data_IF_607565512043
#
_entry.id   IF_607565512043
#
_cell.length_a   1.000
_cell.length_b   1.000
_cell.length_c   1.000
_cell.angle_alpha   90.00
_cell.angle_beta   90.00
_cell.angle_gamma   90.00
#
_symmetry.space_group_name_H-M   'P 1'
#
loop_
_entity.id
_entity.type
_entity.pdbx_description
1 polymer ?
#
# COMPACT_ATOMS: atom_id res chain seq x y z
N UNK A 1 -23.69 -20.85 19.37
CA UNK A 1 -22.23 -21.09 18.54
C UNK A 1 -22.40 -20.52 17.23
N UNK A 2 -23.39 -19.66 16.85
CA UNK A 2 -23.44 -18.56 15.83
C UNK A 2 -23.24 -17.34 15.66
N UNK A 3 -23.37 -17.19 17.33
CA UNK A 3 -23.03 -15.31 17.66
C UNK A 3 -21.97 -14.94 18.43
N UNK A 4 -20.95 -16.21 18.39
CA UNK A 4 -19.11 -15.94 19.25
C UNK A 4 -18.89 -15.80 17.93
N UNK A 5 -18.93 -16.25 16.76
CA UNK A 5 -18.23 -15.95 15.22
C UNK A 5 -18.23 -14.75 14.82
N UNK A 6 -19.68 -14.05 14.69
CA UNK A 6 -19.96 -12.88 14.06
C UNK A 6 -19.66 -12.02 14.90
N UNK A 7 -19.48 -11.74 16.15
CA UNK A 7 -18.88 -11.02 17.36
C UNK A 7 -17.29 -10.66 17.13
N UNK A 8 -17.33 -11.93 17.13
CA UNK A 8 -15.25 -11.91 17.05
C UNK A 8 -15.25 -11.31 15.94
N UNK A 9 -15.59 -11.99 14.99
CA UNK A 9 -15.52 -11.37 13.44
C UNK A 9 -15.55 -9.31 13.67
N UNK A 10 -16.54 -8.58 13.89
CA UNK A 10 -17.33 -6.96 14.34
C UNK A 10 -16.02 -6.69 15.20
N UNK A 11 -15.06 -7.63 16.15
CA UNK A 11 -14.53 -6.71 16.66
C UNK A 11 -13.10 -7.05 15.89
N UNK A 12 -13.02 -7.64 15.29
CA UNK A 12 -11.72 -7.87 14.50
C UNK A 12 -11.53 -6.61 13.47
N UNK A 13 -12.84 -6.50 12.75
CA UNK A 13 -12.68 -5.33 12.13
C UNK A 13 -12.84 -3.92 12.55
N UNK A 14 -13.19 -3.97 14.14
CA UNK A 14 -13.45 -2.47 14.22
C UNK A 14 -11.49 -2.28 15.04
N UNK A 15 -10.69 -3.18 15.47
CA UNK A 15 -9.39 -3.22 16.05
C UNK A 15 -8.89 -3.29 14.87
N UNK A 16 -8.26 -3.74 13.96
CA UNK A 16 -7.89 -3.72 13.00
C UNK A 16 -7.62 -2.32 12.00
N UNK A 17 -9.18 -1.49 12.15
CA UNK A 17 -9.37 -0.88 11.46
C UNK A 17 -8.42 0.61 12.06
N UNK A 18 -9.42 0.10 13.21
CA UNK A 18 -8.54 1.80 14.38
C UNK A 18 -7.46 1.67 14.16
N UNK A 19 -6.72 1.16 14.66
CA UNK A 19 -5.11 0.45 14.49
C UNK A 19 -4.33 0.85 13.16
N UNK A 20 -5.03 1.17 11.97
CA UNK A 20 -5.14 1.14 10.62
C UNK A 20 -5.31 2.89 10.36
N UNK A 21 -6.16 3.47 11.01
CA UNK A 21 -6.49 4.76 11.19
C UNK A 21 -5.89 5.69 11.48
N UNK A 22 -5.49 4.86 13.26
CA UNK A 22 -4.33 5.47 14.01
C UNK A 22 -3.19 5.84 13.59
N UNK A 23 -2.73 4.82 12.95
CA UNK A 23 -1.12 5.30 12.32
C UNK A 23 -1.09 5.62 10.80
N UNK A 24 -2.48 5.82 10.36
CA UNK A 24 -2.29 7.05 9.21
C UNK A 24 -2.82 8.08 9.54
N UNK A 25 -3.18 8.73 10.44
CA UNK A 25 -3.33 9.53 10.93
C UNK A 25 -2.14 10.05 12.04
N UNK A 26 -1.26 9.60 12.67
CA UNK A 26 0.07 9.67 13.64
C UNK A 26 0.47 9.74 12.06
N UNK A 27 1.24 9.23 10.81
CA UNK A 27 2.43 9.62 10.10
C UNK A 27 1.45 10.83 9.26
N UNK A 28 0.61 11.14 9.06
CA UNK A 28 -0.12 12.61 8.27
C UNK A 28 0.86 13.27 9.62
N UNK A 29 0.50 13.49 10.63
CA UNK A 29 0.92 14.68 11.61
C UNK A 29 2.37 14.44 11.54
N UNK A 30 2.70 13.42 12.01
CA UNK A 30 4.31 13.62 11.56
C UNK A 30 5.29 14.06 10.09
N UNK A 31 4.22 13.22 9.20
CA UNK A 31 4.49 14.50 8.14
C UNK A 31 4.55 15.80 7.92
N UNK A 32 3.50 16.34 8.36
CA UNK A 32 4.18 17.75 8.47
C UNK A 32 3.97 18.21 9.33
N UNK A 33 4.89 17.89 10.34
CA UNK A 33 5.68 18.26 11.21
C UNK A 33 7.27 18.26 10.33
N UNK A 34 7.20 17.22 9.78
CA UNK A 34 9.02 17.02 9.81
C UNK A 34 9.58 17.79 8.05
N UNK A 35 8.20 17.97 7.30
CA UNK A 35 8.50 18.42 6.17
C UNK A 35 8.16 20.44 5.77
N UNK A 36 9.27 20.60 6.04
CA UNK A 36 9.61 22.41 5.65
C UNK A 36 8.93 23.06 4.87
N UNK A 37 9.31 21.97 3.25
CA UNK A 37 8.73 22.37 2.10
C UNK A 37 8.13 21.30 1.31
N UNK A 38 6.81 21.35 1.20
CA UNK A 38 5.55 20.64 1.11
C UNK A 38 6.19 20.47 -0.85
N UNK A 39 6.96 20.76 -1.64
CA UNK A 39 7.05 20.12 -2.97
C UNK A 39 7.22 18.84 -3.33
N UNK A 40 8.53 18.01 -2.63
CA UNK A 40 8.64 17.03 -3.37
C UNK A 40 7.48 15.75 -3.71
N UNK A 41 8.05 14.94 -4.56
CA UNK A 41 6.99 13.89 -5.21
C UNK A 41 6.85 13.03 -3.68
N UNK A 42 7.88 12.78 -2.63
CA UNK A 42 7.61 11.90 -2.25
C UNK A 42 6.56 12.42 -1.01
N UNK A 43 6.77 13.75 -0.18
CA UNK A 43 5.85 14.27 0.24
C UNK A 43 4.24 13.72 -0.11
N UNK A 44 3.98 14.25 -1.04
CA UNK A 44 2.33 14.24 -1.80
C UNK A 44 2.48 12.18 -2.15
N UNK A 45 3.00 11.75 -2.55
CA UNK A 45 3.29 10.05 -2.37
C UNK A 45 2.67 9.88 -1.20
N UNK A 46 3.34 10.16 -0.20
CA UNK A 46 3.32 9.93 1.10
C UNK A 46 1.95 10.07 1.54
N UNK A 47 1.42 11.63 1.28
CA UNK A 47 0.55 11.63 1.89
C UNK A 47 -0.90 11.25 1.68
N UNK A 48 -0.51 10.98 0.26
CA UNK A 48 -1.85 10.21 -0.81
C UNK A 48 -1.93 8.81 -0.36
N UNK A 49 -0.54 8.26 -0.23
CA UNK A 49 -0.58 6.52 0.29
C UNK A 49 -1.20 6.73 1.61
N UNK A 50 -0.81 7.45 2.25
CA UNK A 50 -1.77 8.10 3.93
C UNK A 50 -3.40 8.13 3.69
N UNK A 51 -3.89 9.09 3.20
CA UNK A 51 -5.26 9.25 2.74
C UNK A 51 -5.94 8.10 2.17
N UNK A 52 -5.34 7.42 1.13
CA UNK A 52 -5.69 6.16 0.79
C UNK A 52 -5.99 4.73 2.00
N UNK A 53 -5.24 5.00 2.88
CA UNK A 53 -5.76 4.25 4.39
C UNK A 53 -6.69 4.39 4.97
N UNK A 54 -7.04 5.75 5.42
CA UNK A 54 -8.02 6.82 5.78
C UNK A 54 -9.31 6.58 5.29
N UNK A 55 -9.19 6.09 3.65
CA UNK A 55 -10.16 6.28 2.91
C UNK A 55 -11.05 4.51 3.56
N UNK A 56 -10.22 4.21 3.36
CA UNK A 56 -10.02 2.14 3.06
C UNK A 56 -10.64 2.24 4.77
N UNK A 57 -10.20 2.45 5.88
CA UNK A 57 -10.35 2.45 6.79
C UNK A 57 -12.23 3.34 7.13
N UNK A 58 -12.72 4.14 6.52
CA UNK A 58 -13.93 4.69 6.45
C UNK A 58 -14.63 3.71 6.23
N UNK A 59 -14.18 2.81 4.61
CA UNK A 59 -14.93 2.26 4.01
C UNK A 59 -15.58 1.08 5.15
N UNK A 60 -14.87 0.28 5.59
CA UNK A 60 -14.37 -0.90 6.69
C UNK A 60 -15.74 0.00 7.37
N UNK A 61 -15.55 0.67 8.71
CA UNK A 61 -16.38 1.13 9.77
C UNK A 61 -17.51 1.43 8.78
N UNK A 62 -18.45 2.07 7.71
CA UNK A 62 -19.00 2.10 7.17
C UNK A 62 -19.78 0.79 6.43
N UNK A 63 -19.19 -0.16 6.16
CA UNK A 63 -20.00 -1.34 5.90
C UNK A 63 -20.37 -2.32 6.96
N UNK A 64 -19.47 -1.32 8.65
CA UNK A 64 -19.69 -2.69 9.80
C UNK A 64 -21.04 -2.37 10.36
N UNK A 65 -21.05 -0.64 10.59
CA UNK A 65 -22.26 -0.01 11.30
C UNK A 65 -23.32 -0.05 10.49
N UNK A 66 -23.43 -0.59 9.40
CA UNK A 66 -24.31 -0.95 8.12
C UNK A 66 -25.19 0.85 8.21
N UNK A 67 -24.38 1.72 8.30
CA UNK A 67 -24.81 2.92 8.18
C UNK A 67 -26.12 3.36 6.73
N UNK A 68 -25.25 2.90 5.99
CA UNK A 68 -26.10 2.73 4.23
C UNK A 68 -26.44 1.89 3.47
N UNK A 69 -27.14 1.12 4.48
CA UNK A 69 -27.23 -0.46 3.89
C UNK A 69 -28.93 -0.43 3.26
N UNK A 70 -29.34 0.65 3.33
CA UNK A 70 -30.91 1.10 2.59
C UNK A 70 -30.61 2.28 1.38
N UNK A 71 -31.46 2.04 0.55
CA UNK A 71 -31.18 3.04 -0.57
C UNK A 71 -30.12 3.40 -1.50
N UNK A 72 -30.08 3.92 -1.85
CA UNK A 72 -28.53 5.17 -2.71
C UNK A 72 -27.75 5.26 -2.11
N UNK A 73 -27.42 4.79 -0.52
CA UNK A 73 -26.33 4.80 0.16
C UNK A 73 -25.27 3.97 -0.34
N UNK A 74 -25.53 2.49 -1.13
CA UNK A 74 -24.55 1.76 -0.45
C UNK A 74 -23.34 2.18 -1.33
N UNK A 75 -23.71 3.05 -2.38
CA UNK A 75 -22.76 3.34 -3.59
C UNK A 75 -21.12 3.84 -2.46
N UNK A 76 -21.84 4.71 -1.56
CA UNK A 76 -20.74 5.70 -0.81
C UNK A 76 -19.61 4.78 0.16
N UNK A 77 -20.14 3.64 0.69
CA UNK A 77 -18.76 2.65 0.59
C UNK A 77 -17.86 2.46 -0.25
N UNK A 78 -18.52 1.81 -1.28
CA UNK A 78 -18.26 0.82 -2.38
C UNK A 78 -16.78 2.37 -3.29
N UNK A 79 -17.28 3.22 -2.98
CA UNK A 79 -16.22 4.82 -4.05
C UNK A 79 -15.41 4.39 -3.03
N UNK A 80 -15.63 4.81 -1.94
CA UNK A 80 -14.59 4.87 -0.76
C UNK A 80 -13.61 3.94 -0.53
N UNK A 81 -14.01 2.69 -0.50
CA UNK A 81 -13.01 1.70 -0.55
C UNK A 81 -12.25 1.64 -2.05
N UNK A 82 -13.14 1.75 -3.31
CA UNK A 82 -12.75 1.82 -4.69
C UNK A 82 -11.20 3.44 -4.55
N UNK A 83 -11.44 4.48 -4.20
CA UNK A 83 -11.04 5.41 -4.05
C UNK A 83 -9.24 5.16 -3.20
N UNK A 84 -10.29 4.72 -1.49
CA UNK A 84 -9.12 4.37 -1.24
C UNK A 84 -7.80 3.38 -1.58
N UNK A 85 -8.72 2.47 -2.18
CA UNK A 85 -7.41 1.47 -2.71
C UNK A 85 -6.81 1.78 -3.73
N UNK A 86 -7.12 2.87 -4.64
CA UNK A 86 -6.31 2.96 -5.88
C UNK A 86 -5.31 4.14 -5.55
N UNK A 87 -5.48 5.20 -4.40
CA UNK A 87 -4.62 6.09 -3.84
C UNK A 87 -3.51 5.41 -2.71
N UNK A 88 -4.12 4.39 -1.91
CA UNK A 88 -3.21 3.83 -0.84
C UNK A 88 -1.55 2.81 -2.12
N UNK A 89 -2.45 2.12 -3.05
CA UNK A 89 -1.44 1.24 -3.85
C UNK A 89 -1.02 1.84 -4.89
N UNK A 90 -1.16 2.99 -5.03
CA UNK A 90 0.02 4.00 -6.08
C UNK A 90 0.33 5.14 -5.11
N UNK A 91 -0.12 5.57 -3.99
CA UNK A 91 0.70 6.25 -3.26
C UNK A 91 2.08 5.63 -2.77
N UNK A 92 1.70 4.04 -2.37
CA UNK A 92 2.87 3.50 -1.46
C UNK A 92 4.24 3.35 -2.90
N UNK A 93 3.52 3.01 -4.45
CA UNK A 93 4.40 2.67 -5.39
C UNK A 93 5.32 4.02 -5.83
N UNK A 94 4.87 4.69 -5.43
CA UNK A 94 5.52 6.37 -6.21
C UNK A 94 6.32 6.50 -4.57
N UNK A 95 6.10 6.56 -3.63
CA UNK A 95 7.10 6.52 -2.24
C UNK A 95 8.44 5.28 -2.44
N UNK A 96 8.34 4.26 -2.90
CA UNK A 96 8.96 3.47 -3.10
C UNK A 96 10.18 4.26 -4.33
N UNK A 97 9.44 4.78 -5.82
CA UNK A 97 10.40 5.05 -6.41
C UNK A 97 10.62 6.55 -6.51
N UNK A 98 10.15 7.01 -5.28
CA UNK A 98 10.71 8.64 -5.02
C UNK A 98 11.77 8.51 -4.07
N UNK A 99 11.97 7.08 -3.16
CA UNK A 99 13.47 6.93 -2.62
C UNK A 99 14.38 6.66 -3.50
N UNK A 100 13.94 5.32 -4.75
CA UNK A 100 14.73 5.03 -5.78
C UNK A 100 15.62 6.15 -6.56
N UNK A 101 14.58 7.51 -6.94
CA UNK A 101 14.70 8.42 -7.39
C UNK A 101 15.95 9.41 -6.36
N UNK A 102 15.77 9.05 -4.93
CA UNK A 102 17.41 9.54 -4.06
C UNK A 102 18.37 8.37 -3.98
N UNK A 103 18.67 8.05 -4.14
CA UNK A 103 19.66 6.77 -4.27
C UNK A 103 20.16 7.03 -5.41
N UNK A 104 19.51 6.72 -6.63
CA UNK A 104 20.44 6.32 -8.16
C UNK A 104 20.67 7.64 -8.43
N UNK A 105 22.16 7.94 -8.69
CA UNK A 105 22.98 9.15 -9.36
C UNK A 105 24.05 8.75 -10.13
N UNK A 106 23.66 9.06 -10.99
CA UNK A 106 24.36 9.12 -12.55
C UNK A 106 23.47 9.02 -14.00
N UNK A 107 24.40 8.54 -14.93
CA UNK A 107 23.66 8.51 -16.68
C UNK A 107 22.87 8.14 -16.78
N UNK A 108 22.66 6.35 -16.25
CA UNK A 108 22.15 5.19 -16.19
C UNK A 108 20.91 5.58 -15.43
N UNK A 109 21.03 5.96 -14.39
CA UNK A 109 19.30 6.40 -13.34
C UNK A 109 18.36 6.89 -14.16
N UNK A 110 18.47 7.73 -14.92
CA UNK A 110 17.45 8.44 -15.40
C UNK A 110 16.43 7.53 -16.14
N UNK A 111 17.35 6.86 -17.14
CA UNK A 111 16.49 5.76 -18.01
C UNK A 111 15.72 4.45 -17.14
N UNK A 112 16.09 3.91 -16.03
CA UNK A 112 15.93 2.92 -15.12
C UNK A 112 15.10 3.67 -14.03
N UNK A 113 14.59 5.02 -14.24
CA UNK A 113 13.58 5.84 -12.97
C UNK A 113 12.76 5.80 -14.06
N UNK A 114 12.58 6.06 -15.14
CA UNK A 114 12.15 6.07 -16.29
C UNK A 114 11.32 4.95 -16.59
N UNK A 115 12.18 3.82 -16.53
CA UNK A 115 11.24 3.08 -17.24
C UNK A 115 10.51 2.26 -15.80
N UNK A 116 10.47 2.32 -14.46
CA UNK A 116 10.21 2.51 -13.32
C UNK A 116 8.98 3.12 -13.09
N UNK A 117 8.67 4.18 -13.46
CA UNK A 117 7.50 5.20 -13.15
C UNK A 117 6.83 4.44 -14.31
N UNK A 118 7.20 4.28 -16.08
CA UNK A 118 6.24 3.89 -16.77
C UNK A 118 5.69 2.45 -16.36
N UNK A 119 6.31 1.58 -15.87
CA UNK A 119 5.85 0.08 -15.15
C UNK A 119 4.59 0.48 -13.88
N UNK A 120 5.03 1.38 -13.06
CA UNK A 120 3.80 1.64 -12.20
C UNK A 120 2.85 2.22 -12.96
N UNK A 121 2.85 3.38 -13.72
CA UNK A 121 1.89 3.71 -14.77
C UNK A 121 0.88 2.50 -15.29
N UNK A 122 1.70 1.79 -16.19
CA UNK A 122 0.43 1.00 -16.51
C UNK A 122 -0.07 -0.54 -16.08
N UNK A 123 0.68 -0.71 -14.67
CA UNK A 123 0.38 -1.81 -13.88
C UNK A 123 -0.73 -1.37 -13.33
N UNK A 124 -0.55 0.02 -12.92
CA UNK A 124 -1.76 0.63 -12.15
C UNK A 124 -3.17 0.56 -13.01
N UNK A 125 -2.65 0.94 -14.48
CA UNK A 125 -4.67 1.22 -15.19
C UNK A 125 -4.40 -0.08 -15.54
N UNK A 126 -3.27 -1.09 -15.85
CA UNK A 126 -4.20 -2.61 -16.67
C UNK A 126 -4.67 -3.63 -14.69
N UNK A 127 -4.29 -3.11 -13.92
CA UNK A 127 -4.65 -4.13 -12.60
C UNK A 127 -6.04 -3.24 -12.11
N UNK A 128 -6.12 -1.79 -12.06
CA UNK A 128 -7.13 -1.24 -11.39
C UNK A 128 -8.57 -1.19 -11.83
N UNK A 129 -8.28 -0.73 -13.32
CA UNK A 129 -9.62 -0.62 -14.28
C UNK A 129 -10.77 -1.91 -14.37
N UNK A 130 -9.98 -3.63 -14.62
CA UNK A 130 -10.36 -4.49 -14.74
C UNK A 130 -10.78 -5.09 -13.14
N UNK A 131 -10.20 -4.44 -12.25
CA UNK A 131 -10.62 -5.23 -10.88
C UNK A 131 -11.97 -4.07 -10.58
N UNK A 132 -11.70 -2.67 -10.77
CA UNK A 132 -12.58 -2.05 -10.17
C UNK A 132 -14.45 -2.61 -10.61
N UNK A 133 -14.10 -2.67 -12.25
CA UNK A 133 -15.50 -3.49 -13.00
C UNK A 133 -15.92 -4.19 -12.47
N UNK A 134 -14.97 -5.64 -12.16
CA UNK A 134 -15.41 -6.69 -11.52
C UNK A 134 -16.22 -6.43 -10.00
N UNK A 135 -15.93 -5.31 -9.14
CA UNK A 135 -15.59 -4.99 -7.87
C UNK A 135 -17.18 -4.13 -7.92
N UNK A 136 -17.41 -3.48 -9.22
CA UNK A 136 -18.81 -2.86 -9.04
C UNK A 136 -20.14 -3.85 -10.14
N UNK A 137 -19.80 -4.37 -10.66
CA UNK A 137 -20.29 -5.99 -11.41
C UNK A 137 -20.81 -6.72 -10.01
N UNK A 138 -20.23 -7.16 -9.14
CA UNK A 138 -20.37 -7.98 -8.03
C UNK A 138 -21.20 -7.92 -7.00
N UNK A 139 -21.18 -6.58 -6.90
CA UNK A 139 -21.81 -5.45 -5.52
C UNK A 139 -23.08 -5.03 -6.12
N UNK A 140 -23.58 -5.15 -7.39
CA UNK A 140 -24.65 -4.88 -7.65
C UNK A 140 -26.03 -5.60 -7.40
N UNK A 141 -26.42 -4.95 -6.74
CA UNK A 141 -28.09 -5.85 -5.72
C UNK A 141 -28.81 -6.44 -6.99
N UNK A 142 -28.80 -7.90 -7.64
CA UNK A 142 -30.09 -8.58 -8.55
C UNK A 142 -28.92 -9.16 -9.65
N UNK A 143 -27.73 -9.08 -9.76
CA UNK A 143 -26.67 -10.05 -10.36
C UNK A 143 -26.36 -10.92 -9.20
N UNK A 144 -26.76 -11.73 -8.86
CA UNK A 144 -25.97 -13.06 -8.14
C UNK A 144 -25.76 -13.90 -8.95
N UNK A 145 -24.84 -13.69 -10.15
CA UNK A 145 -24.18 -14.36 -11.03
C UNK A 145 -22.45 -14.77 -10.75
N UNK A 146 -22.85 -15.86 -9.75
CA UNK A 146 -21.67 -16.58 -9.56
C UNK A 146 -20.24 -16.50 -9.95
N UNK A 147 -20.35 -16.45 -11.82
CA UNK A 147 -19.46 -16.14 -12.86
C UNK A 147 -18.69 -14.69 -11.88
N UNK A 148 -19.30 -13.55 -12.00
CA UNK A 148 -18.91 -12.83 -11.80
C UNK A 148 -17.92 -12.31 -10.27
N UNK A 149 -18.27 -13.33 -9.45
CA UNK A 149 -17.91 -13.68 -8.08
C UNK A 149 -16.64 -14.44 -8.18
N UNK A 150 -16.64 -15.44 -8.95
CA UNK A 150 -15.51 -16.19 -9.26
C UNK A 150 -14.66 -15.32 -10.17
N UNK A 151 -14.56 -14.71 -11.15
CA UNK A 151 -13.78 -13.74 -12.17
C UNK A 151 -13.51 -12.72 -11.46
N UNK A 152 -13.96 -12.00 -10.19
CA UNK A 152 -13.29 -11.13 -9.44
C UNK A 152 -12.78 -11.94 -8.38
N UNK A 153 -12.50 -12.77 -8.14
CA UNK A 153 -11.39 -13.91 -7.41
C UNK A 153 -10.60 -14.27 -8.11
N UNK A 154 -10.39 -14.95 -9.34
CA UNK A 154 -9.30 -14.83 -9.97
C UNK A 154 -8.46 -13.30 -10.41
N UNK A 155 -9.11 -12.41 -10.45
CA UNK A 155 -8.79 -11.20 -10.86
C UNK A 155 -7.87 -10.61 -9.95
N UNK A 156 -7.93 -10.89 -8.62
CA UNK A 156 -7.99 -10.48 -7.51
C UNK A 156 -6.57 -11.01 -7.04
N UNK A 157 -6.28 -12.23 -7.00
CA UNK A 157 -4.91 -12.73 -7.17
C UNK A 157 -4.22 -12.27 -8.30
N UNK A 158 -4.42 -12.19 -9.51
CA UNK A 158 -3.95 -11.96 -10.61
C UNK A 158 -3.14 -10.49 -9.92
N UNK A 159 -4.62 -9.24 -9.54
CA UNK A 159 -3.84 -7.91 -9.14
C UNK A 159 -2.76 -7.65 -7.94
N UNK A 160 -2.80 -8.84 -6.65
CA UNK A 160 -1.99 -9.26 -5.83
C UNK A 160 -0.98 -9.44 -6.45
N UNK A 161 -0.90 -10.63 -7.17
CA UNK A 161 0.79 -10.99 -7.57
C UNK A 161 1.72 -10.14 -8.99
N UNK A 162 0.28 -9.29 -9.27
CA UNK A 162 1.32 -8.01 -10.44
C UNK A 162 2.04 -6.96 -9.50
N UNK A 163 1.00 -6.27 -7.89
CA UNK A 163 1.71 -5.43 -7.10
C UNK A 163 2.30 -6.08 -6.51
N UNK A 164 2.58 -6.69 -6.19
CA UNK A 164 3.64 -7.84 -5.05
C UNK A 164 4.85 -7.78 -6.02
N UNK A 165 4.93 -7.79 -7.73
CA UNK A 165 6.18 -8.27 -8.76
C UNK A 165 6.77 -6.53 -8.69
N UNK A 166 5.62 -5.92 -8.55
CA UNK A 166 5.71 -4.30 -8.95
C UNK A 166 6.88 -3.91 -7.86
N UNK A 167 6.04 -4.38 -6.79
CA UNK A 167 7.21 -3.65 -5.32
C UNK A 167 8.28 -4.29 -5.02
N UNK A 168 8.64 -5.86 -5.44
CA UNK A 168 9.82 -6.32 -5.51
C UNK A 168 10.34 -6.13 -6.49
N UNK A 169 10.40 -5.60 -7.64
CA UNK A 169 10.97 -5.30 -8.92
C UNK A 169 11.86 -3.91 -8.53
N UNK A 170 11.36 -2.90 -7.80
CA UNK A 170 11.29 -1.69 -7.63
C UNK A 170 12.63 -1.77 -6.40
N UNK A 171 12.55 -2.53 -5.15
CA UNK A 171 12.94 -3.08 -3.59
C UNK A 171 14.18 -3.33 -4.45
N UNK A 172 14.34 -4.44 -5.18
CA UNK A 172 15.56 -5.24 -5.88
C UNK A 172 16.43 -3.72 -6.09
N UNK A 173 16.06 -3.39 -7.10
CA UNK A 173 17.04 -2.30 -8.19
C UNK A 173 17.46 -1.39 -6.74
N UNK A 174 16.68 -0.75 -5.88
CA UNK A 174 16.57 0.05 -4.79
C UNK A 174 18.01 -0.37 -3.60
N UNK A 175 18.10 -1.94 -3.38
CA UNK A 175 18.59 -2.49 -2.50
C UNK A 175 20.18 -3.06 -3.27
N UNK A 176 19.94 -3.10 -4.43
CA UNK A 176 21.37 -3.35 -5.43
C UNK A 176 21.97 -1.87 -5.98
N UNK A 177 21.56 -1.02 -5.95
CA UNK A 177 21.92 0.70 -5.79
C UNK A 177 22.31 1.02 -4.39
N UNK A 178 22.10 1.00 -3.33
CA UNK A 178 22.13 0.91 -1.73
C UNK A 178 23.53 -0.04 -1.33
N UNK A 179 23.31 -0.83 -1.85
CA UNK A 179 24.55 -2.01 -1.92
C UNK A 179 25.85 -1.60 -2.47
N UNK A 180 25.70 -1.01 -3.57
CA UNK A 180 26.79 -0.40 -4.33
C UNK A 180 27.25 0.51 -4.03
N UNK A 181 26.37 1.70 -2.93
CA UNK A 181 27.25 2.96 -2.58
C UNK A 181 27.66 1.94 -1.41
N UNK A 182 27.00 1.12 -0.81
CA UNK A 182 27.62 0.97 0.55
C UNK A 182 29.37 -0.02 0.64
N UNK A 183 29.01 -0.15 -0.10
CA UNK A 183 30.68 -0.76 -0.93
C UNK A 183 31.86 0.50 -1.42
N UNK A 184 31.41 1.67 -1.53
CA UNK A 184 31.88 2.63 -2.26
C UNK A 184 32.66 3.25 -0.57
N UNK A 185 31.49 3.16 0.06
CA UNK A 185 31.42 4.34 1.40
C UNK A 185 32.71 4.03 2.42
N UNK A 186 33.38 4.94 2.60
CA UNK A 186 34.79 4.60 3.85
C UNK A 186 34.27 4.89 5.25
N UNK A 187 32.85 5.61 4.74
CA UNK A 187 32.44 6.19 6.40
C UNK A 187 31.88 5.29 7.16
N UNK A 188 31.98 4.97 8.52
CA UNK A 188 31.44 4.22 9.30
C UNK A 188 29.95 4.56 9.99
N UNK A 189 29.89 5.99 9.56
CA UNK A 189 28.23 6.47 10.13
C UNK A 189 27.01 6.07 8.82
N UNK A 190 27.76 6.42 7.76
CA UNK A 190 27.04 6.23 6.31
C UNK A 190 26.54 4.38 6.39
N UNK A 191 27.64 3.66 6.32
CA UNK A 191 27.63 2.26 6.25
C UNK A 191 26.57 1.64 7.17
N UNK A 192 26.30 2.36 8.73
CA UNK A 192 25.26 1.52 9.84
C UNK A 192 23.87 1.86 9.23
N UNK A 193 23.84 3.46 8.36
CA UNK A 193 22.69 4.05 7.90
C UNK A 193 22.13 2.84 6.76
N UNK A 194 23.09 2.87 5.45
CA UNK A 194 22.98 2.03 4.60
C UNK A 194 22.55 0.45 4.93
N UNK A 195 23.20 0.26 5.74
CA UNK A 195 22.77 -1.15 6.59
C UNK A 195 21.63 -1.39 7.10
N UNK A 196 21.21 -0.27 7.49
CA UNK A 196 19.43 0.00 8.28
C UNK A 196 18.06 0.17 7.59
N UNK A 197 18.79 0.56 6.10
CA UNK A 197 18.09 0.87 4.58
C UNK A 197 17.94 -0.36 4.10
N UNK A 198 18.68 -0.73 4.01
CA UNK A 198 18.76 -1.93 3.34
C UNK A 198 17.85 -3.50 4.06
N UNK A 199 17.99 -3.33 5.91
CA UNK A 199 17.61 -4.62 5.92
C UNK A 199 15.71 -4.01 6.30
N UNK A 200 15.28 -2.50 6.35
CA UNK A 200 13.95 -2.50 6.06
C UNK A 200 13.15 -2.54 5.27
N UNK A 201 14.02 -2.68 3.85
CA UNK A 201 13.32 -2.66 2.52
C UNK A 201 13.55 -4.48 2.72
N UNK A 202 14.32 -5.41 3.02
CA UNK A 202 13.65 -6.79 3.15
C UNK A 202 12.86 -7.10 3.79
N UNK A 203 12.39 -6.27 5.02
CA UNK A 203 11.53 -6.42 6.12
C UNK A 203 10.22 -5.97 4.95
N UNK A 204 10.29 -5.27 3.99
CA UNK A 204 8.41 -4.50 3.45
C UNK A 204 8.55 -6.11 2.38
N UNK A 205 9.78 -6.51 1.92
CA UNK A 205 9.67 -7.63 0.77
C UNK A 205 9.06 -8.18 1.77
N UNK A 206 9.41 -9.13 2.93
CA UNK A 206 8.30 -10.09 3.99
C UNK A 206 7.26 -9.94 4.25
N UNK A 207 7.06 -8.79 4.24
CA UNK A 207 5.74 -7.89 4.52
C UNK A 207 4.59 -8.62 3.08
N UNK A 208 4.84 -8.13 2.15
CA UNK A 208 4.74 -8.15 0.63
C UNK A 208 4.11 -9.33 0.45
N UNK A 209 5.34 -10.65 0.92
CA UNK A 209 5.03 -12.12 0.56
C UNK A 209 3.81 -12.67 1.31
N UNK A 210 3.85 -11.94 2.79
CA UNK A 210 2.92 -12.31 3.88
C UNK A 210 1.53 -12.19 2.92
N UNK A 211 1.49 -10.77 2.33
CA UNK A 211 -0.08 -10.36 1.94
C UNK A 211 -0.24 -11.35 1.21
N UNK A 212 0.54 -11.43 -0.10
CA UNK A 212 0.21 -12.13 -0.69
C UNK A 212 0.06 -14.24 -0.75
N UNK A 213 0.63 -14.41 0.47
CA UNK A 213 0.73 -16.12 1.18
C UNK A 213 -1.24 -15.93 1.51
N UNK A 214 -1.41 -14.77 2.57
CA UNK A 214 -3.01 -14.30 2.98
C UNK A 214 -4.10 -14.83 2.11
N UNK A 215 -3.70 -14.44 0.70
CA UNK A 215 -4.43 -14.24 -0.65
C UNK A 215 -4.52 -15.52 -0.76
N UNK A 216 -3.41 -16.42 -0.86
CA UNK A 216 -3.84 -17.82 -1.17
C UNK A 216 -4.53 -18.47 -0.15
N UNK A 217 -4.99 -18.01 1.04
CA UNK A 217 -6.10 -18.60 2.00
C UNK A 217 -7.20 -18.62 1.72
N UNK A 218 -7.72 -17.65 0.59
CA UNK A 218 -8.77 -16.67 0.14
C UNK A 218 -9.83 -16.91 1.39
N UNK A 219 -9.32 -15.98 2.50
CA UNK A 219 -9.89 -15.62 3.41
C UNK A 219 -10.28 -13.69 3.01
N UNK A 220 -11.21 -13.40 2.38
CA UNK A 220 -11.00 -12.34 2.00
C UNK A 220 -11.40 -10.70 3.25
N UNK A 221 -12.06 -10.95 3.95
CA UNK A 221 -12.23 -10.33 5.15
C UNK A 221 -10.36 -10.59 5.54
N UNK A 222 -10.70 -10.95 6.79
CA UNK A 222 -9.02 -11.15 7.14
C UNK A 222 -8.20 -10.35 6.10
N UNK A 223 -7.90 -10.67 4.88
CA UNK A 223 -6.63 -10.11 3.89
C UNK A 223 -6.95 -9.04 3.70
N UNK A 224 -7.89 -8.01 3.47
CA UNK A 224 -8.58 -7.02 3.67
C UNK A 224 -8.35 -6.10 4.86
N UNK A 225 -7.97 -6.55 5.97
CA UNK A 225 -8.03 -5.65 7.16
C UNK A 225 -6.28 -5.88 7.68
N UNK A 226 -5.71 -6.98 6.96
CA UNK A 226 -4.28 -7.29 7.29
C UNK A 226 -3.70 -6.33 5.88
N UNK A 227 -3.97 -6.17 5.07
CA UNK A 227 -3.62 -5.21 4.08
C UNK A 227 -3.49 -4.24 4.58
N UNK A 228 -4.89 -3.52 4.95
CA UNK A 228 -4.75 -2.11 4.88
C UNK A 228 -3.72 -1.68 6.36
N UNK A 229 -3.63 -2.86 7.30
CA UNK A 229 -2.30 -2.66 8.63
C UNK A 229 -1.38 -2.44 8.21
N UNK A 230 -0.77 -3.65 7.23
CA UNK A 230 0.45 -3.59 6.72
C UNK A 230 1.22 -2.42 5.84
N UNK A 231 0.45 -1.91 5.15
CA UNK A 231 -0.05 -0.49 4.27
C UNK A 231 0.53 0.34 5.10
N UNK A 232 -0.30 0.42 6.62
CA UNK A 232 0.10 1.39 7.27
C UNK A 232 1.43 1.16 8.00
N UNK A 233 1.84 0.13 8.54
CA UNK A 233 3.32 0.06 8.98
C UNK A 233 4.60 0.18 8.13
N UNK A 234 3.77 -0.39 6.70
CA UNK A 234 5.21 0.10 5.37
C UNK A 234 4.92 1.44 5.32
N UNK A 235 4.31 2.19 5.45
CA UNK A 235 3.97 3.76 5.45
C UNK A 235 5.39 4.64 6.46
N UNK A 236 4.85 3.67 7.64
CA UNK A 236 5.83 4.44 8.82
C UNK A 236 7.14 4.12 8.83
N UNK A 237 7.47 2.98 8.22
CA UNK A 237 9.05 2.08 7.79
C UNK A 237 9.54 3.37 7.18
N UNK A 238 9.00 3.46 5.95
CA UNK A 238 9.11 4.19 4.75
C UNK A 238 9.88 5.68 5.00
N UNK A 239 8.68 6.70 6.12
CA UNK A 239 9.05 7.71 6.93
C UNK A 239 10.08 7.36 7.31
N UNK A 240 10.30 6.65 8.51
CA UNK A 240 11.48 6.16 9.03
C UNK A 240 12.90 6.10 8.60
N UNK A 241 12.91 5.36 7.53
CA UNK A 241 13.93 5.49 6.28
C UNK A 241 14.10 6.78 5.84
N UNK A 242 13.27 8.01 5.46
CA UNK A 242 13.91 9.11 5.08
C UNK A 242 14.79 9.99 5.90
N UNK A 243 14.13 9.87 7.13
CA UNK A 243 14.78 10.59 8.44
C UNK A 243 15.92 10.55 8.75
N UNK A 244 16.46 9.13 8.45
CA UNK A 244 17.82 8.57 7.98
C UNK A 244 18.60 9.14 6.65
N UNK A 245 17.83 8.90 5.78
CA UNK A 245 18.35 9.38 4.60
C UNK A 245 18.87 10.61 4.21
N UNK A 246 18.15 11.76 4.78
CA UNK A 246 18.51 12.98 5.17
C UNK A 246 19.42 13.52 6.00
N UNK A 247 19.81 13.08 6.86
CA UNK A 247 20.79 13.07 7.90
C UNK A 247 22.42 12.30 6.96
N UNK A 248 22.07 11.41 6.37
CA UNK A 248 23.58 11.50 5.71
C UNK A 248 23.76 12.49 4.31
N UNK A 249 22.80 13.62 3.69
CA UNK A 249 23.43 14.08 2.82
C UNK A 249 23.82 14.90 3.31
#
# INVERSE_FOLDING_TARGET
GVDGDSRLHQVLVAFFTGLGLYNAIELVGMVFLTFRKYKGTYFWSLLVAAFGIVCASLCNILKTLDIFNTGDGEYVPLVLGTVGWWTMVTGQAFVLWSRLHLVLQGPRSDQVLQWTKRMIIFNAIMLFVPTTTLTWTANRQGAHNHNFTAAYAVMEKIQMSGFYLQETILSCIYIWEATKILRTSRWRATYRILKQLILINAVIIAMDLGVLLLEATSRHILQVLVKNLIYSIKLKLEFAILGKLVRCV
#
